data_IF_637507191128
#
_entry.id   IF_637507191128
#
_cell.length_a   1.000
_cell.length_b   1.000
_cell.length_c   1.000
_cell.angle_alpha   90.00
_cell.angle_beta   90.00
_cell.angle_gamma   90.00
#
_symmetry.space_group_name_H-M   'P 1'
#
loop_
_entity.id
_entity.type
_entity.pdbx_description
1 polymer ?
#
# COMPACT_ATOMS: atom_id res chain seq x y z
N UNK A 1 -8.93 2.80 -16.97
CA UNK A 1 -9.88 3.22 -15.66
C UNK A 1 -8.79 2.58 -15.25
N UNK A 2 -8.14 4.18 -13.60
CA UNK A 2 -7.22 3.41 -12.76
C UNK A 2 -8.15 3.46 -11.18
N UNK A 3 -7.54 2.93 -10.02
CA UNK A 3 -7.74 2.83 -8.75
C UNK A 3 -6.93 3.15 -7.95
N UNK A 4 -6.49 4.06 -7.11
CA UNK A 4 -6.04 3.61 -6.18
C UNK A 4 -6.48 3.16 -5.04
N UNK A 5 -6.07 2.24 -4.29
CA UNK A 5 -6.91 1.83 -3.32
C UNK A 5 -5.85 2.05 -1.61
N UNK A 6 -6.66 2.46 -0.94
CA UNK A 6 -5.72 2.74 0.39
C UNK A 6 -6.09 2.13 0.95
N UNK A 7 -5.16 1.19 2.21
CA UNK A 7 -5.45 -0.04 3.13
C UNK A 7 -4.75 0.80 4.45
N UNK A 8 -5.21 0.87 5.19
CA UNK A 8 -5.01 1.61 6.93
C UNK A 8 -4.84 0.26 7.96
N UNK A 9 -5.31 -1.00 7.43
CA UNK A 9 -5.16 -1.87 8.64
C UNK A 9 -4.33 -2.85 9.04
N UNK A 10 -3.76 -3.64 9.68
CA UNK A 10 -2.75 -4.22 9.88
C UNK A 10 -3.16 -5.24 9.12
N UNK A 11 -2.18 -6.27 7.90
CA UNK A 11 -2.31 -7.66 7.70
C UNK A 11 -2.58 -8.55 8.92
N UNK A 12 -2.13 -8.33 9.82
CA UNK A 12 -2.05 -9.28 11.13
C UNK A 12 -3.12 -10.14 11.92
N UNK A 13 -4.49 -9.42 11.24
CA UNK A 13 -5.34 -9.25 12.44
C UNK A 13 -6.53 -9.43 11.32
N UNK A 14 -6.40 -9.19 9.88
CA UNK A 14 -7.38 -8.68 9.48
C UNK A 14 -7.29 -9.23 7.49
N UNK A 15 -8.34 -9.43 6.69
CA UNK A 15 -8.06 -9.88 5.56
C UNK A 15 -8.52 -8.85 4.06
N UNK A 16 -8.21 -7.89 4.80
CA UNK A 16 -8.35 -6.55 3.41
C UNK A 16 -7.34 -6.63 3.03
N UNK A 17 -6.15 -6.42 2.84
CA UNK A 17 -4.58 -6.39 1.96
C UNK A 17 -5.24 -7.96 0.93
N UNK A 18 -5.23 -8.60 1.83
CA UNK A 18 -5.72 -10.13 0.63
C UNK A 18 -6.86 -9.96 -0.42
N UNK A 19 -7.82 -9.23 0.44
CA UNK A 19 -9.23 -9.10 -0.61
C UNK A 19 -8.91 -8.08 -1.86
N UNK A 20 -7.72 -6.75 -1.46
CA UNK A 20 -7.51 -6.09 -1.95
C UNK A 20 -7.13 -6.23 -3.08
N UNK A 21 -5.40 -7.38 -2.98
CA UNK A 21 -4.64 -7.54 -3.68
C UNK A 21 -5.10 -8.58 -5.07
N UNK A 22 -6.61 -9.08 -5.02
CA UNK A 22 -7.36 -9.87 -5.51
C UNK A 22 -8.15 -9.07 -6.45
N UNK A 23 -8.29 -8.12 -6.29
CA UNK A 23 -9.01 -6.73 -7.24
C UNK A 23 -8.33 -6.01 -8.34
N UNK A 24 -7.44 -6.18 -7.87
CA UNK A 24 -6.33 -5.38 -8.46
C UNK A 24 -6.29 -5.43 -9.82
N UNK A 25 -6.89 -4.11 -10.57
CA UNK A 25 -6.41 -4.34 -11.96
C UNK A 25 -5.31 -3.70 -12.29
N UNK A 26 -4.95 -3.97 -13.48
CA UNK A 26 -3.42 -3.78 -14.23
C UNK A 26 -2.90 -2.01 -13.84
N UNK A 27 -3.93 -1.35 -13.65
CA UNK A 27 -3.44 0.13 -13.66
C UNK A 27 -3.47 0.88 -12.51
N UNK A 28 -3.81 -0.19 -11.57
CA UNK A 28 -4.34 0.24 -9.91
C UNK A 28 -3.23 0.08 -9.35
N UNK A 29 -3.22 1.60 -8.23
CA UNK A 29 -2.66 1.19 -7.25
C UNK A 29 -2.36 0.60 -5.84
N UNK A 30 -1.89 0.97 -5.14
CA UNK A 30 -1.84 0.64 -3.71
C UNK A 30 -1.26 1.42 -3.00
N UNK A 31 -1.90 2.18 -1.68
CA UNK A 31 -0.92 2.76 -0.54
C UNK A 31 -1.22 2.28 0.48
N UNK A 32 -0.39 2.11 1.28
CA UNK A 32 -0.31 1.71 2.59
C UNK A 32 -0.16 2.61 3.22
N UNK A 33 -1.30 3.06 4.36
CA UNK A 33 -1.09 3.97 5.51
C UNK A 33 -1.44 3.54 6.97
N UNK A 34 -1.15 4.00 8.36
CA UNK A 34 -1.06 3.52 9.54
C UNK A 34 -0.66 2.15 9.26
N UNK A 35 -0.98 1.19 10.47
CA UNK A 35 -0.45 -0.06 10.68
C UNK A 35 -0.60 -1.31 9.40
N UNK A 36 -1.13 -0.93 8.34
CA UNK A 36 -0.96 -1.35 7.28
C UNK A 36 0.14 -1.35 6.49
N UNK A 37 1.35 -0.64 7.12
CA UNK A 37 2.53 -0.27 6.88
C UNK A 37 3.44 -1.67 7.12
N UNK A 38 2.99 -2.82 8.29
CA UNK A 38 3.39 -3.75 8.52
C UNK A 38 4.02 -5.19 7.86
N UNK A 39 2.51 -4.65 6.37
CA UNK A 39 2.74 -5.95 5.38
C UNK A 39 4.16 -5.25 4.67
N UNK A 40 5.05 -4.69 4.72
CA UNK A 40 6.37 -4.58 4.43
C UNK A 40 7.42 -4.36 4.67
N UNK A 41 7.26 -5.18 6.30
CA UNK A 41 7.99 -5.40 6.93
C UNK A 41 8.94 -7.04 6.36
N UNK A 42 10.47 -6.32 5.86
CA UNK A 42 10.95 -7.84 5.21
C UNK A 42 10.85 -9.43 5.86
N UNK A 43 10.99 -10.07 5.27
CA UNK A 43 10.67 -10.95 5.59
C UNK A 43 9.46 -11.63 6.17
N UNK A 44 7.86 -11.26 5.84
CA UNK A 44 7.16 -11.31 6.45
C UNK A 44 6.18 -12.05 5.23
N UNK A 45 4.91 -12.97 5.81
CA UNK A 45 4.03 -12.96 4.65
C UNK A 45 3.72 -12.29 3.72
N UNK A 46 2.96 -11.15 4.58
CA UNK A 46 2.33 -10.43 3.25
C UNK A 46 3.46 -9.59 2.42
N UNK A 47 4.72 -9.45 2.84
CA UNK A 47 5.73 -8.85 1.87
C UNK A 47 5.80 -9.63 0.93
N UNK A 48 6.22 -10.74 1.14
CA UNK A 48 6.15 -12.04 0.52
C UNK A 48 4.57 -11.44 -0.96
N UNK A 49 3.22 -11.39 -0.43
CA UNK A 49 2.47 -11.21 -1.60
C UNK A 49 2.53 -10.27 -2.57
N UNK A 50 2.81 -8.94 -1.69
CA UNK A 50 2.71 -7.80 -2.01
C UNK A 50 3.88 -7.98 -2.84
N UNK A 51 5.13 -8.40 -2.70
CA UNK A 51 6.10 -8.60 -4.01
C UNK A 51 5.36 -9.13 -5.48
N UNK A 52 4.92 -10.96 -4.95
CA UNK A 52 4.38 -11.41 -5.90
C UNK A 52 3.48 -11.37 -6.58
N UNK A 53 2.65 -9.53 -6.29
CA UNK A 53 1.87 -9.01 -6.90
C UNK A 53 2.02 -8.07 -8.16
N UNK A 54 3.35 -7.93 -8.30
CA UNK A 54 4.15 -7.61 -9.40
C UNK A 54 3.23 -6.04 -9.23
N UNK A 55 3.42 -4.67 -8.16
CA UNK A 55 3.16 -3.84 -8.27
C UNK A 55 3.85 -3.02 -8.44
N UNK A 56 5.19 -3.18 -8.62
CA UNK A 56 6.11 -2.93 -8.87
C UNK A 56 6.30 -0.93 -8.56
N UNK A 57 6.89 -0.12 -9.58
CA UNK A 57 5.89 1.54 -9.22
C UNK A 57 4.99 1.96 -8.43
N UNK A 58 3.90 0.95 -8.53
CA UNK A 58 2.39 1.20 -8.48
C UNK A 58 2.03 0.76 -6.48
N UNK A 59 3.28 0.48 -5.85
CA UNK A 59 3.09 -0.04 -4.18
C UNK A 59 3.95 1.73 -4.04
N UNK A 60 2.87 2.12 -2.96
CA UNK A 60 3.52 3.19 -2.09
C UNK A 60 3.00 2.83 -0.59
N UNK A 61 3.93 3.76 0.02
CA UNK A 61 3.03 4.00 1.60
C UNK A 61 3.69 5.36 1.96
N UNK A 62 3.03 5.51 2.84
CA UNK A 62 3.17 6.96 3.99
C UNK A 62 4.56 6.80 4.38
N UNK A 63 5.40 8.00 4.30
CA UNK A 63 6.67 7.72 4.72
C UNK A 63 6.45 7.68 6.32
N UNK A 64 5.69 9.17 6.88
CA UNK A 64 5.32 8.97 8.08
C UNK A 64 5.38 7.63 9.00
N UNK A 65 4.47 6.72 8.17
CA UNK A 65 3.96 5.65 9.45
C UNK A 65 5.51 4.42 9.22
N UNK A 66 6.09 4.61 7.98
CA UNK A 66 6.64 3.55 8.12
C UNK A 66 8.12 3.88 9.27
N UNK A 67 8.02 5.58 9.30
CA UNK A 67 9.39 6.01 10.07
C UNK A 67 9.09 5.62 11.26
N UNK A 68 7.24 5.70 11.63
CA UNK A 68 6.94 5.52 13.28
C UNK A 68 7.50 4.52 13.84
N UNK A 69 7.17 2.95 12.53
CA UNK A 69 6.96 1.73 12.80
C UNK A 69 8.66 1.48 12.83
N UNK A 70 9.77 2.01 12.59
CA UNK A 70 11.12 1.72 12.03
C UNK A 70 11.08 0.93 10.84
N UNK A 71 10.30 0.72 9.82
CA UNK A 71 10.55 -0.17 8.96
C UNK A 71 11.05 0.38 7.62
N UNK A 72 12.38 -0.49 7.66
CA UNK A 72 13.34 0.12 6.12
C UNK A 72 13.60 -0.94 5.41
N UNK A 73 13.79 -0.56 4.34
CA UNK A 73 14.50 -1.40 2.88
C UNK A 73 12.76 -1.89 2.56
N UNK A 74 11.84 -1.39 2.59
CA UNK A 74 10.52 -1.08 2.48
C UNK A 74 10.76 -1.19 0.68
N UNK A 75 10.25 -2.54 0.05
CA UNK A 75 9.55 -2.57 -1.93
C UNK A 75 8.74 -1.28 -2.39
N UNK A 76 8.05 -0.36 -1.24
CA UNK A 76 7.19 0.38 -1.42
C UNK A 76 7.87 1.90 -2.03
N UNK A 77 7.33 2.52 -2.60
CA UNK A 77 7.73 3.93 -2.76
C UNK A 77 7.31 4.35 -1.61
N UNK A 78 7.96 5.34 -0.68
CA UNK A 78 7.64 6.23 0.66
C UNK A 78 7.07 7.80 -0.15
N UNK A 79 5.88 7.92 0.04
CA UNK A 79 5.12 9.31 0.19
C UNK A 79 5.09 9.93 1.24
N UNK A 80 5.45 11.09 1.39
CA UNK A 80 4.81 12.17 2.32
C UNK A 80 3.20 12.59 1.84
N UNK A 81 2.45 13.16 2.71
CA UNK A 81 0.94 13.94 2.27
C UNK A 81 0.94 14.53 1.14
N UNK A 82 1.53 15.36 0.89
CA UNK A 82 1.60 16.03 0.12
C UNK A 82 1.66 15.67 -1.91
N UNK A 83 2.69 14.22 -1.48
CA UNK A 83 2.82 13.29 -2.40
C UNK A 83 1.77 12.65 -2.45
N UNK A 84 1.08 12.47 -1.61
CA UNK A 84 -0.18 11.14 -1.91
C UNK A 84 -1.59 12.34 -2.46
N UNK A 85 -1.57 13.58 -1.54
CA UNK A 85 -2.28 14.42 -2.21
C UNK A 85 -2.43 14.03 -4.18
N UNK A 86 -1.15 14.51 -3.97
CA UNK A 86 -0.91 14.69 -6.10
C UNK A 86 -1.16 13.24 -6.67
N UNK A 87 -0.75 11.91 -5.91
CA UNK A 87 -1.10 11.08 -6.27
C UNK A 87 -2.44 10.87 -6.40
N UNK A 88 -2.98 10.92 -5.67
CA UNK A 88 -4.81 10.29 -5.73
C UNK A 88 -5.30 11.34 -6.64
N UNK A 89 -4.70 12.38 -7.13
CA UNK A 89 -5.15 12.82 -8.43
C UNK A 89 -5.13 12.13 -9.62
N UNK A 90 -4.34 11.60 -9.70
CA UNK A 90 -3.93 11.03 -11.15
C UNK A 90 -4.23 9.80 -11.49
N UNK A 91 -5.42 9.07 -10.18
CA UNK A 91 -6.22 8.22 -10.23
C UNK A 91 -7.60 8.72 -10.48
N UNK A 92 -8.42 8.13 -11.22
CA UNK A 92 -9.49 8.12 -12.12
C UNK A 92 -10.41 8.02 -10.95
N UNK A 93 -9.74 7.05 -9.42
CA UNK A 93 -10.90 6.73 -8.15
C UNK A 93 -9.79 6.52 -7.17
N UNK A 94 -10.20 7.07 -6.00
CA UNK A 94 -9.91 6.50 -4.45
C UNK A 94 -10.64 5.66 -4.02
N UNK A 95 -10.31 4.77 -2.99
CA UNK A 95 -10.89 3.67 -2.62
C UNK A 95 -10.22 3.27 -1.60
N UNK A 96 -10.99 3.38 -0.64
CA UNK A 96 -10.37 3.59 1.13
C UNK A 96 -11.39 2.11 1.74
N UNK A 97 -10.15 1.27 1.59
CA UNK A 97 -10.39 -0.06 2.72
C UNK A 97 -10.62 -0.02 4.09
N UNK A 98 -11.87 0.43 4.47
CA UNK A 98 -12.47 0.83 6.30
C UNK A 98 -12.85 -0.70 6.72
#
# INVERSE_FOLDING_TARGET
MSTLHVISHSPFGDNRLDSCLRLLGANDGLLLCGDAVYALQPGSTACERLTASNLGPRLFALEEDLLARAIADSPARAVDYPAFVALSLDYDKVNSWL
#
